data_IF_421341259914
#
_entry.id   IF_421341259914
#
_cell.length_a   1.000
_cell.length_b   1.000
_cell.length_c   1.000
_cell.angle_alpha   90.00
_cell.angle_beta   90.00
_cell.angle_gamma   90.00
#
_symmetry.space_group_name_H-M   'P 1'
#
loop_
_entity.id
_entity.type
_entity.pdbx_description
1 polymer ?
#
# COMPACT_ATOMS: atom_id res chain seq x y z
N UNK A 1 71.53 1.79 50.44
CA UNK A 1 70.13 1.87 50.71
C UNK A 1 69.27 2.55 49.57
N UNK A 2 68.61 2.32 48.78
CA UNK A 2 68.40 2.57 47.46
C UNK A 2 66.63 1.82 47.46
N UNK A 3 65.37 2.64 47.81
CA UNK A 3 64.64 2.14 47.63
C UNK A 3 63.94 2.34 46.14
N UNK A 4 63.98 1.66 45.16
CA UNK A 4 63.20 1.51 43.51
C UNK A 4 61.51 1.36 44.00
N UNK A 5 60.65 2.45 43.85
CA UNK A 5 59.64 2.47 43.82
C UNK A 5 58.69 2.31 42.45
N UNK A 6 58.38 0.93 42.15
CA UNK A 6 57.37 1.07 41.07
C UNK A 6 56.41 1.00 41.05
N UNK A 7 55.85 2.20 40.37
CA UNK A 7 54.69 3.17 39.48
C UNK A 7 53.93 2.16 39.07
N UNK A 8 53.21 1.41 39.42
CA UNK A 8 51.98 0.88 38.02
C UNK A 8 51.45 1.74 37.67
N UNK A 9 51.25 1.70 36.45
CA UNK A 9 50.26 2.67 35.48
C UNK A 9 49.29 1.51 34.89
N UNK A 10 47.87 1.46 35.75
CA UNK A 10 46.74 1.26 35.09
C UNK A 10 46.45 1.30 33.95
N UNK A 11 46.83 0.69 32.91
CA UNK A 11 45.90 1.28 31.81
C UNK A 11 44.43 0.52 31.92
N UNK A 12 43.26 1.62 31.74
CA UNK A 12 42.02 1.22 31.50
C UNK A 12 41.89 1.19 30.51
N UNK A 13 41.80 0.21 30.09
CA UNK A 13 40.78 -0.35 28.65
C UNK A 13 39.11 0.06 28.77
N UNK A 14 38.85 1.34 28.25
CA UNK A 14 37.07 1.40 27.65
C UNK A 14 36.86 0.63 26.01
N UNK A 15 36.02 -0.84 26.85
CA UNK A 15 35.36 -1.27 25.61
C UNK A 15 34.70 -0.31 25.12
N UNK A 16 34.75 0.25 24.08
CA UNK A 16 33.24 1.09 24.15
C UNK A 16 32.50 -0.03 22.86
N UNK A 17 31.46 0.33 23.04
CA UNK A 17 30.37 -0.82 22.42
C UNK A 17 29.80 -0.26 21.31
N UNK A 18 30.25 -0.52 20.17
CA UNK A 18 29.64 -0.17 19.06
C UNK A 18 28.46 -0.56 18.85
N UNK A 19 26.99 0.08 19.07
CA UNK A 19 25.79 -0.16 18.66
C UNK A 19 26.03 0.48 17.21
N UNK A 20 25.82 -0.76 16.42
CA UNK A 20 25.13 -0.92 15.39
C UNK A 20 24.01 -0.94 15.04
N UNK A 21 23.56 0.65 14.76
CA UNK A 21 22.32 1.16 14.88
C UNK A 21 22.03 0.03 13.32
N UNK A 22 20.62 -1.06 13.13
CA UNK A 22 20.65 -1.80 12.30
C UNK A 22 19.56 -0.40 11.27
N UNK A 23 19.97 0.27 10.33
CA UNK A 23 19.34 1.15 9.53
C UNK A 23 17.95 0.44 9.66
N UNK A 24 16.48 0.82 9.84
CA UNK A 24 15.68 0.19 9.09
C UNK A 24 15.86 0.63 7.70
N UNK A 25 15.64 -0.19 6.53
CA UNK A 25 15.77 -0.25 5.39
C UNK A 25 14.49 -0.13 4.75
N UNK A 26 14.35 1.22 3.59
CA UNK A 26 12.94 1.44 3.72
C UNK A 26 13.02 0.08 2.47
N UNK A 27 11.50 -0.76 2.94
CA UNK A 27 10.84 -1.40 1.73
C UNK A 27 9.75 -1.58 0.70
N UNK A 28 9.96 -1.49 -0.49
CA UNK A 28 9.07 -1.39 -0.80
C UNK A 28 8.11 -2.87 -1.61
N UNK A 29 6.94 -2.42 -1.47
CA UNK A 29 6.01 -3.32 -1.20
C UNK A 29 5.35 -3.56 -3.00
N UNK A 30 4.90 -4.24 -3.47
CA UNK A 30 3.81 -4.14 -4.30
C UNK A 30 2.81 -5.11 -4.61
N UNK A 31 1.72 -4.64 -4.22
CA UNK A 31 0.45 -4.96 -4.66
C UNK A 31 -0.14 -4.93 -5.89
N UNK A 32 -1.34 -5.89 -6.50
CA UNK A 32 -1.90 -5.44 -7.17
C UNK A 32 -3.65 -6.27 -7.45
N UNK A 33 -3.98 -6.25 -8.54
CA UNK A 33 -5.86 -6.62 -8.81
C UNK A 33 -5.90 -6.95 -10.15
N UNK A 34 -6.70 -7.63 -10.25
CA UNK A 34 -7.37 -7.50 -11.72
C UNK A 34 -8.67 -7.16 -11.34
N UNK A 35 -9.33 -6.16 -11.76
CA UNK A 35 -10.87 -5.35 -11.49
C UNK A 35 -11.97 -5.86 -12.40
N UNK A 36 -13.01 -6.56 -11.81
CA UNK A 36 -14.35 -7.39 -12.57
C UNK A 36 -15.37 -7.13 -11.78
N UNK A 37 -16.04 -7.40 -12.63
CA UNK A 37 -17.67 -6.88 -11.89
C UNK A 37 -18.15 -8.21 -11.36
N UNK A 38 -17.53 -9.23 -11.57
CA UNK A 38 -17.57 -10.72 -10.93
C UNK A 38 -17.24 -11.14 -9.11
N UNK A 39 -15.99 -9.80 -9.19
CA UNK A 39 -15.38 -9.77 -7.87
C UNK A 39 -16.06 -8.71 -6.89
N UNK A 40 -17.39 -7.93 -7.44
CA UNK A 40 -18.05 -7.19 -6.89
C UNK A 40 -18.37 -7.90 -5.47
N UNK A 41 -19.09 -7.52 -4.41
CA UNK A 41 -19.83 -7.98 -3.60
C UNK A 41 -21.30 -6.58 -2.74
N UNK A 42 -22.29 -7.36 -3.36
CA UNK A 42 -22.55 -8.05 -4.34
C UNK A 42 -21.89 -8.40 -5.83
N UNK A 43 -21.96 -9.53 -6.54
CA UNK A 43 -21.33 -9.22 -8.10
C UNK A 43 -22.21 -8.51 -8.57
N UNK A 44 -21.71 -7.67 -9.85
CA UNK A 44 -21.99 -7.39 -10.72
C UNK A 44 -21.71 -7.78 -12.14
N UNK A 45 -22.90 -7.67 -13.39
CA UNK A 45 -23.12 -7.81 -14.02
C UNK A 45 -22.28 -7.25 -15.40
N UNK A 46 -21.75 -6.48 -15.05
CA UNK A 46 -20.81 -5.42 -15.78
C UNK A 46 -19.60 -6.60 -16.65
N UNK A 47 -19.25 -6.41 -17.93
CA UNK A 47 -17.92 -6.98 -18.35
C UNK A 47 -16.92 -6.20 -18.92
N UNK A 48 -17.22 -4.73 -17.60
CA UNK A 48 -15.89 -3.70 -17.85
C UNK A 48 -14.86 -4.81 -17.13
N UNK A 49 -13.60 -4.23 -17.33
CA UNK A 49 -12.45 -4.84 -16.76
C UNK A 49 -11.31 -3.76 -16.92
N UNK A 50 -10.52 -4.00 -15.42
CA UNK A 50 -9.17 -2.69 -15.37
C UNK A 50 -8.05 -3.74 -14.18
N UNK A 51 -7.03 -3.08 -14.12
CA UNK A 51 -6.08 -3.10 -13.34
C UNK A 51 -5.57 -2.27 -12.43
N UNK A 52 -5.18 -2.45 -11.64
CA UNK A 52 -4.21 -1.89 -10.62
C UNK A 52 -2.97 -2.26 -9.45
N UNK A 53 -2.16 -1.06 -9.80
CA UNK A 53 -0.56 -1.43 -8.92
C UNK A 53 -0.85 -0.69 -7.93
N UNK A 54 -0.56 -1.17 -6.70
CA UNK A 54 -0.48 -0.29 -5.30
C UNK A 54 1.05 -0.82 -5.27
N UNK A 55 2.11 0.57 -4.67
CA UNK A 55 3.42 0.35 -4.41
C UNK A 55 3.25 1.27 -2.63
N UNK A 56 3.86 0.54 -2.16
CA UNK A 56 4.35 0.93 -0.36
C UNK A 56 5.15 1.01 -0.06
N UNK A 57 5.66 2.54 0.20
CA UNK A 57 6.86 2.64 0.99
C UNK A 57 6.51 2.79 2.53
N UNK A 58 7.25 1.56 3.11
CA UNK A 58 7.11 1.27 4.22
C UNK A 58 7.97 2.29 5.48
N UNK A 59 8.76 2.95 5.21
CA UNK A 59 9.70 4.46 5.42
C UNK A 59 9.33 5.67 5.32
N UNK A 60 8.67 5.55 4.22
CA UNK A 60 7.69 6.85 3.92
C UNK A 60 6.06 6.83 4.56
N UNK A 61 6.01 5.34 4.68
CA UNK A 61 4.34 5.47 5.02
C UNK A 61 3.63 6.58 4.28
N UNK A 62 3.75 5.68 2.62
CA UNK A 62 2.71 5.87 1.53
C UNK A 62 2.33 5.20 0.66
N UNK A 63 1.38 5.02 -0.01
CA UNK A 63 1.08 4.16 -0.89
C UNK A 63 1.25 5.34 -1.85
N UNK A 64 1.60 4.23 -3.16
CA UNK A 64 1.64 5.24 -4.67
C UNK A 64 0.23 4.23 -5.61
N UNK A 65 -0.25 4.35 -6.38
CA UNK A 65 -1.19 3.58 -7.19
C UNK A 65 -0.94 3.89 -8.89
N UNK A 66 -1.22 2.62 -9.61
CA UNK A 66 -1.30 3.65 -11.30
C UNK A 66 -2.66 2.06 -11.51
N UNK A 67 -3.80 2.69 -11.99
CA UNK A 67 -4.60 1.92 -12.53
C UNK A 67 -5.55 2.17 -13.90
N UNK A 68 -5.88 1.45 -14.47
CA UNK A 68 -6.28 1.56 -15.90
C UNK A 68 -7.59 0.60 -15.82
N UNK A 69 -8.58 1.08 -16.91
CA UNK A 69 -10.03 0.31 -16.95
C UNK A 69 -10.29 0.79 -18.57
N UNK A 70 -11.07 -0.46 -18.64
CA UNK A 70 -12.16 -0.66 -20.39
C UNK A 70 -13.73 -1.07 -19.98
N UNK A 71 -14.28 -0.44 -21.06
CA UNK A 71 -15.49 -0.47 -21.26
C UNK A 71 -16.47 -0.66 -19.68
N UNK A 72 -16.35 0.49 -19.20
CA UNK A 72 -17.05 0.80 -17.72
C UNK A 72 -18.60 1.19 -18.73
N UNK A 73 -19.86 0.85 -17.83
CA UNK A 73 -20.95 0.81 -18.50
C UNK A 73 -21.80 2.00 -18.22
N UNK A 74 -20.78 3.00 -17.12
CA UNK A 74 -21.43 4.46 -17.43
C UNK A 74 -19.97 5.41 -16.77
N UNK A 75 -20.25 6.83 -16.74
CA UNK A 75 -19.46 7.25 -16.67
C UNK A 75 -18.82 7.29 -14.94
N UNK A 76 -17.45 7.09 -14.49
CA UNK A 76 -16.66 7.26 -13.78
C UNK A 76 -17.05 8.17 -12.50
N UNK A 77 -17.53 7.88 -11.36
CA UNK A 77 -18.35 8.95 -10.48
C UNK A 77 -16.88 8.97 -9.39
N UNK A 78 -16.12 8.02 -8.87
CA UNK A 78 -15.19 8.05 -7.89
C UNK A 78 -14.30 6.35 -8.25
N UNK A 79 -13.56 6.15 -7.37
CA UNK A 79 -12.31 5.52 -7.15
C UNK A 79 -11.63 5.32 -5.85
N UNK A 80 -11.45 3.72 -5.10
CA UNK A 80 -11.05 3.84 -3.64
C UNK A 80 -10.24 2.62 -3.48
N UNK A 81 -9.47 3.07 -2.59
CA UNK A 81 -8.66 1.56 -2.16
C UNK A 81 -9.59 1.52 -0.50
N UNK A 82 -10.52 0.28 -0.27
CA UNK A 82 -11.59 -0.11 0.61
C UNK A 82 -11.05 -1.16 1.83
N UNK A 83 -11.55 -1.08 2.81
CA UNK A 83 -10.83 -2.09 3.31
C UNK A 83 -10.94 -1.49 5.40
N UNK A 84 -10.79 -2.35 5.88
CA UNK A 84 -10.23 -3.77 6.05
C UNK A 84 -11.42 -4.90 5.68
N UNK A 85 -11.13 -6.09 4.38
CA UNK A 85 -12.25 -7.02 4.67
C UNK A 85 -11.38 -7.72 3.35
N UNK A 86 -12.38 -9.42 3.90
CA UNK A 86 -11.70 -10.28 2.83
C UNK A 86 -12.83 -9.93 1.50
N UNK A 87 -12.08 -10.91 0.51
CA UNK A 87 -12.28 -10.82 -1.12
C UNK A 87 -13.92 -11.17 -1.01
N UNK A 88 -14.61 -11.51 0.01
CA UNK A 88 -16.21 -11.96 0.12
C UNK A 88 -16.62 -11.15 1.00
N UNK A 89 -16.41 -9.92 1.56
CA UNK A 89 -16.84 -9.13 2.26
C UNK A 89 -16.86 -7.51 1.50
N UNK A 90 -17.20 -6.79 1.87
CA UNK A 90 -17.40 -5.57 1.72
C UNK A 90 -16.86 -4.70 2.85
N UNK A 91 -16.56 -3.11 2.69
CA UNK A 91 -15.81 -2.31 3.85
C UNK A 91 -15.93 -1.05 2.94
N UNK A 92 -15.72 0.42 4.13
CA UNK A 92 -15.71 1.28 3.61
C UNK A 92 -14.76 1.66 3.03
N UNK A 93 -14.29 3.13 1.86
CA UNK A 93 -13.49 3.50 1.47
C UNK A 93 -12.15 3.96 2.43
N UNK A 94 -10.98 3.87 2.28
CA UNK A 94 -10.06 4.47 3.27
C UNK A 94 -8.70 5.04 2.76
N UNK A 95 -8.76 5.00 1.09
CA UNK A 95 -8.42 5.79 0.55
C UNK A 95 -9.32 6.36 -0.56
N UNK A 96 -9.35 7.81 -0.89
CA UNK A 96 -9.83 8.05 -2.34
C UNK A 96 -8.57 8.07 -3.03
N UNK A 97 -8.75 7.48 -4.41
CA UNK A 97 -7.97 7.73 -5.29
C UNK A 97 -8.43 8.10 -6.25
N UNK A 98 -9.82 8.74 -6.45
CA UNK A 98 -9.74 9.47 -7.56
C UNK A 98 -9.37 11.03 -7.79
N UNK A 99 -8.84 12.06 -6.68
CA UNK A 99 -8.95 13.04 -6.12
C UNK A 99 -7.57 13.10 -7.72
N UNK A 100 -6.59 13.05 -7.42
CA UNK A 100 -6.27 13.07 -8.21
C UNK A 100 -5.96 12.77 -10.38
N UNK A 101 -6.85 11.48 -10.42
CA UNK A 101 -7.40 10.72 -11.72
C UNK A 101 -8.58 11.31 -12.28
N UNK A 102 -8.88 12.30 -12.16
CA UNK A 102 -9.61 13.27 -12.83
C UNK A 102 -9.03 13.95 -13.96
N UNK A 103 -7.83 13.92 -14.67
CA UNK A 103 -7.47 14.11 -16.06
C UNK A 103 -7.91 13.55 -16.91
N UNK A 104 -8.99 13.75 -17.71
CA UNK A 104 -10.25 13.06 -18.39
C UNK A 104 -9.46 13.35 -19.75
N UNK A 105 -7.69 12.82 -19.89
CA UNK A 105 -7.18 12.09 -21.05
C UNK A 105 -6.58 11.20 -21.02
N UNK A 106 -6.79 10.27 -19.51
CA UNK A 106 -4.96 9.57 -20.01
C UNK A 106 -6.18 7.93 -19.59
N UNK A 107 -5.57 6.53 -20.53
CA UNK A 107 -5.73 5.32 -19.91
C UNK A 107 -5.27 4.91 -18.67
N UNK A 108 -4.48 6.06 -18.28
CA UNK A 108 -3.94 5.13 -17.08
C UNK A 108 -3.89 6.53 -15.77
N UNK A 109 -4.38 5.76 -14.47
CA UNK A 109 -4.54 7.11 -13.64
C UNK A 109 -3.74 6.84 -12.69
N UNK A 110 -2.73 7.92 -11.91
CA UNK A 110 -1.86 7.55 -10.87
C UNK A 110 -2.27 8.55 -9.72
N UNK A 111 -1.66 8.27 -8.41
CA UNK A 111 -1.29 8.59 -7.37
C UNK A 111 -0.50 8.62 -6.42
N UNK A 112 -0.89 9.43 -5.03
CA UNK A 112 -0.24 9.09 -3.62
C UNK A 112 -0.85 9.35 -2.79
N UNK A 113 -0.78 8.86 -1.48
CA UNK A 113 -1.46 9.37 -0.40
C UNK A 113 -0.72 7.98 0.85
N UNK A 114 -0.83 9.38 1.67
CA UNK A 114 0.03 9.02 3.28
C UNK A 114 -1.15 7.59 3.89
N UNK A 115 -0.41 6.86 4.29
CA UNK A 115 -0.97 5.76 4.73
C UNK A 115 -0.55 5.14 5.99
N UNK A 116 -0.96 4.95 7.10
CA UNK A 116 -1.01 4.73 8.78
C UNK A 116 -0.13 3.07 9.15
N UNK A 117 -0.04 2.99 10.01
CA UNK A 117 0.89 1.68 10.48
C UNK A 117 -0.29 0.65 10.44
N UNK A 118 -1.23 0.84 11.35
CA UNK A 118 -2.68 0.06 10.89
C UNK A 118 -3.27 -0.45 9.89
N UNK A 119 -3.28 0.49 8.32
CA UNK A 119 -3.41 0.56 7.03
C UNK A 119 -2.55 -0.42 6.81
N UNK A 120 -1.08 -0.17 6.60
CA UNK A 120 0.15 -0.76 6.64
C UNK A 120 0.12 -2.67 6.68
N UNK A 121 -0.62 -2.70 7.93
CA UNK A 121 -0.61 -3.75 8.66
C UNK A 121 -1.83 -4.49 7.57
N UNK A 122 -2.91 -3.91 7.62
CA UNK A 122 -4.47 -4.26 7.05
C UNK A 122 -4.06 -4.76 5.46
N UNK A 123 -2.84 -3.69 5.02
CA UNK A 123 -3.22 -4.14 3.52
C UNK A 123 -1.76 -4.98 3.06
N UNK A 124 -1.14 -5.54 3.71
CA UNK A 124 0.39 -6.62 4.15
C UNK A 124 -0.31 -7.58 4.27
N UNK A 125 -1.47 -7.54 5.48
CA UNK A 125 -2.84 -8.73 5.35
C UNK A 125 -2.91 -9.27 3.93
N UNK A 126 -3.68 -8.58 3.23
CA UNK A 126 -4.31 -8.83 2.10
C UNK A 126 -5.74 -8.71 2.24
N UNK A 127 -5.83 -7.49 3.25
CA UNK A 127 -7.38 -7.09 3.49
C UNK A 127 -7.77 -5.79 3.24
N UNK A 128 -7.49 -5.57 1.93
CA UNK A 128 -7.92 -4.41 1.32
C UNK A 128 -7.72 -4.01 -0.24
N UNK A 129 -9.23 -3.66 -1.14
CA UNK A 129 -9.57 -4.11 -2.54
C UNK A 129 -9.59 -2.68 -3.18
N UNK A 130 -9.64 -2.70 -4.22
CA UNK A 130 -9.49 -1.51 -5.00
C UNK A 130 -11.25 -1.34 -5.62
N UNK A 131 -11.77 -0.71 -6.16
CA UNK A 131 -12.99 -0.56 -6.45
C UNK A 131 -13.55 0.80 -7.45
N UNK A 132 -13.79 0.51 -8.41
CA UNK A 132 -14.20 1.53 -9.48
C UNK A 132 -15.71 1.71 -9.13
N UNK A 133 -16.24 3.04 -9.12
CA UNK A 133 -17.57 3.04 -9.39
C UNK A 133 -17.91 4.15 -10.12
N UNK A 134 -19.55 3.82 -10.79
CA UNK A 134 -20.00 4.58 -11.84
C UNK A 134 -21.64 5.11 -11.63
N UNK A 135 -22.07 5.67 -12.25
CA UNK A 135 -23.25 6.51 -12.59
C UNK A 135 -24.07 5.11 -12.52
N UNK A 136 -24.01 4.07 -12.96
CA UNK A 136 -24.71 2.99 -13.35
C UNK A 136 -24.36 2.03 -12.23
N UNK A 137 -23.15 1.96 -11.74
CA UNK A 137 -23.19 0.74 -9.94
C UNK A 137 -22.32 1.80 -9.37
N UNK A 138 -23.64 3.03 -8.07
CA UNK A 138 -22.84 3.90 -7.37
C UNK A 138 -22.41 2.84 -5.96
N UNK A 139 -22.39 1.58 -6.01
CA UNK A 139 -21.79 1.01 -4.91
C UNK A 139 -20.17 -0.01 -5.09
N UNK A 140 -19.87 0.30 -6.59
CA UNK A 140 -18.95 -0.32 -7.37
C UNK A 140 -19.44 -1.20 -8.61
N UNK A 141 -18.88 -0.82 -9.75
CA UNK A 141 -18.86 -1.31 -11.00
C UNK A 141 -17.36 -2.94 -11.22
N UNK A 142 -16.78 -2.24 -11.04
CA UNK A 142 -15.50 -3.22 -10.68
C UNK A 142 -14.39 -3.24 -9.86
N UNK A 143 -13.97 -4.45 -9.02
CA UNK A 143 -13.62 -4.38 -8.06
C UNK A 143 -12.69 -5.83 -8.12
N UNK A 144 -10.93 -5.44 -7.02
CA UNK A 144 -10.27 -6.84 -7.28
C UNK A 144 -9.44 -6.43 -5.68
N UNK A 145 -9.20 -7.97 -4.49
CA UNK A 145 -8.32 -7.91 -4.00
C UNK A 145 -7.22 -7.45 -4.22
N UNK A 146 -6.47 -6.71 -2.89
CA UNK A 146 -4.84 -6.20 -3.79
C UNK A 146 -4.47 -7.37 -3.04
N UNK A 147 -3.39 -8.19 -3.61
CA UNK A 147 -2.52 -9.28 -3.91
C UNK A 147 -0.91 -8.99 -3.97
N UNK A 148 -0.61 -8.87 -2.58
CA UNK A 148 1.32 -8.93 -2.58
C UNK A 148 1.86 -9.93 -4.13
N UNK A 149 2.82 -9.17 -4.67
CA UNK A 149 3.32 -9.38 -5.91
C UNK A 149 4.63 -10.32 -5.36
N UNK A 150 4.95 -11.70 -5.79
CA UNK A 150 5.84 -11.76 -5.28
C UNK A 150 7.15 -12.08 -6.76
N UNK A 151 8.16 -11.07 -5.81
CA UNK A 151 9.50 -10.68 -6.79
C UNK A 151 10.32 -12.12 -7.28
#
# INVERSE_FOLDING_TARGET
MNRIQNSGVLAALAVGALFAGTAAQAEMLTFAAELTGAAGVPPTDSTATGTVEVTLDTEAKTVSWTYEHDDLSGEMTASHIHGPAAATEAAGPVIDTSADSMADTADMMEGTSPITDEQIAELTAGMYYFNIHTEKFPDGEIRGQLVAKVE
#
